data_IF_046481650572
#
_entry.id   IF_046481650572
#
_cell.length_a   1.000
_cell.length_b   1.000
_cell.length_c   1.000
_cell.angle_alpha   90.00
_cell.angle_beta   90.00
_cell.angle_gamma   90.00
#
_symmetry.space_group_name_H-M   'P 1'
#
loop_
_entity.id
_entity.type
_entity.pdbx_description
1 polymer ?
#
# COMPACT_ATOMS: atom_id res chain seq x y z
N UNK A 1 -15.79 -34.57 -60.73
CA UNK A 1 -16.80 -35.96 -61.28
C UNK A 1 -16.44 -37.16 -60.48
N UNK A 2 -17.48 -37.58 -59.64
CA UNK A 2 -17.50 -38.82 -59.19
C UNK A 2 -16.50 -39.33 -57.93
N UNK A 3 -17.16 -39.39 -56.64
CA UNK A 3 -17.47 -40.25 -55.98
C UNK A 3 -16.50 -41.59 -55.13
N UNK A 4 -16.41 -42.08 -54.11
CA UNK A 4 -17.27 -42.48 -53.38
C UNK A 4 -16.89 -42.49 -51.65
N UNK A 5 -17.42 -42.42 -51.20
CA UNK A 5 -17.21 -42.77 -49.63
C UNK A 5 -17.00 -44.22 -49.67
N UNK A 6 -16.56 -44.96 -48.40
CA UNK A 6 -17.42 -45.56 -47.61
C UNK A 6 -17.63 -45.73 -46.12
N UNK A 7 -18.25 -46.09 -45.21
CA UNK A 7 -19.34 -46.15 -44.51
C UNK A 7 -19.36 -46.58 -43.16
N UNK A 8 -19.93 -46.38 -41.70
CA UNK A 8 -19.81 -46.03 -40.45
C UNK A 8 -19.63 -48.02 -40.02
N UNK A 9 -19.34 -47.60 -38.63
CA UNK A 9 -19.54 -48.84 -37.56
C UNK A 9 -18.73 -48.37 -36.63
N UNK A 10 -18.59 -48.42 -35.07
CA UNK A 10 -19.86 -48.71 -34.16
C UNK A 10 -19.71 -48.24 -32.94
N UNK A 11 -20.84 -48.67 -32.31
CA UNK A 11 -20.66 -47.84 -30.62
C UNK A 11 -20.09 -48.39 -29.52
N UNK A 12 -19.50 -47.67 -28.78
CA UNK A 12 -19.85 -47.74 -27.41
C UNK A 12 -19.96 -46.88 -26.41
N UNK A 13 -20.93 -46.88 -25.52
CA UNK A 13 -21.47 -46.00 -24.64
C UNK A 13 -20.97 -47.15 -23.14
N UNK A 14 -20.26 -46.36 -22.54
CA UNK A 14 -20.09 -46.62 -21.26
C UNK A 14 -20.54 -45.14 -20.21
N UNK A 15 -21.59 -46.08 -19.46
CA UNK A 15 -22.72 -44.93 -18.77
C UNK A 15 -21.75 -45.41 -17.32
N UNK A 16 -21.07 -44.32 -16.80
CA UNK A 16 -20.74 -44.26 -15.00
C UNK A 16 -21.87 -43.39 -14.70
N UNK A 17 -22.66 -44.35 -13.10
CA UNK A 17 -23.48 -44.35 -12.56
C UNK A 17 -23.16 -42.98 -11.69
N UNK A 18 -24.42 -41.91 -11.78
CA UNK A 18 -24.25 -40.96 -10.05
C UNK A 18 -24.88 -41.95 -8.99
N UNK A 19 -24.02 -41.42 -7.95
CA UNK A 19 -24.77 -41.85 -6.81
C UNK A 19 -25.13 -40.79 -5.86
N UNK A 20 -26.60 -40.47 -5.40
CA UNK A 20 -27.13 -39.03 -4.87
C UNK A 20 -26.41 -39.87 -3.18
N UNK A 21 -25.92 -38.66 -2.90
CA UNK A 21 -26.05 -38.67 -1.49
C UNK A 21 -26.66 -37.22 -0.87
N UNK A 22 -27.68 -38.03 -0.22
CA UNK A 22 -28.65 -37.27 0.44
C UNK A 22 -28.11 -36.66 2.00
N UNK A 23 -28.81 -35.28 2.10
CA UNK A 23 -27.96 -35.02 3.74
C UNK A 23 -29.02 -35.30 4.77
N UNK A 24 -28.22 -35.60 5.79
CA UNK A 24 -28.96 -35.93 7.11
C UNK A 24 -29.07 -34.92 8.14
N UNK A 25 -30.31 -34.95 8.16
CA UNK A 25 -31.35 -33.91 9.04
C UNK A 25 -30.85 -34.07 10.97
N UNK A 26 -30.33 -33.26 11.10
CA UNK A 26 -30.23 -33.52 12.50
C UNK A 26 -31.05 -32.58 13.40
N UNK A 27 -32.61 -32.66 13.62
CA UNK A 27 -33.13 -32.04 14.99
C UNK A 27 -33.03 -32.23 16.02
N UNK A 28 -33.17 -31.37 17.30
CA UNK A 28 -33.21 -31.97 18.23
C UNK A 28 -32.06 -31.27 18.85
N UNK A 29 -31.51 -30.16 20.03
CA UNK A 29 -32.92 -29.26 20.95
C UNK A 29 -32.21 -28.50 21.40
N UNK A 30 -33.42 -27.12 21.78
CA UNK A 30 -33.03 -25.99 22.71
C UNK A 30 -33.06 -26.37 24.29
N UNK A 31 -32.01 -25.84 25.00
CA UNK A 31 -32.18 -25.69 26.34
C UNK A 31 -31.75 -23.95 26.32
N UNK A 32 -32.09 -23.70 27.27
CA UNK A 32 -32.49 -21.75 28.54
C UNK A 32 -31.23 -21.80 28.94
N UNK A 33 -30.60 -20.63 29.06
CA UNK A 33 -30.23 -19.70 29.99
C UNK A 33 -30.43 -20.44 31.74
N UNK A 34 -29.34 -20.42 32.58
CA UNK A 34 -29.72 -19.17 33.34
C UNK A 34 -28.34 -18.51 34.06
N UNK A 35 -28.58 -17.08 34.04
CA UNK A 35 -28.47 -15.87 34.97
C UNK A 35 -26.97 -15.99 35.94
N UNK A 36 -26.64 -14.63 35.51
CA UNK A 36 -26.37 -13.91 36.63
C UNK A 36 -24.87 -13.89 37.19
N UNK A 37 -23.88 -12.86 37.11
CA UNK A 37 -22.90 -12.81 37.93
C UNK A 37 -22.36 -11.23 37.41
N UNK A 38 -23.45 -10.09 38.98
CA UNK A 38 -22.97 -9.03 39.30
C UNK A 38 -21.44 -9.09 39.81
N UNK A 39 -21.00 -8.66 39.73
CA UNK A 39 -19.57 -7.81 40.34
C UNK A 39 -18.80 -6.17 39.75
N UNK A 40 -19.83 -5.44 40.14
CA UNK A 40 -18.86 -4.27 41.66
C UNK A 40 -17.60 -3.92 40.28
N UNK A 41 -17.97 -1.96 40.60
CA UNK A 41 -16.82 -1.35 40.53
C UNK A 41 -16.58 -0.71 41.63
N UNK A 42 -14.64 -0.55 41.49
CA UNK A 42 -14.32 0.28 42.47
C UNK A 42 -14.16 1.16 41.61
N UNK A 43 -13.97 2.29 42.42
CA UNK A 43 -13.93 3.53 42.96
C UNK A 43 -12.52 3.87 42.31
N UNK A 44 -13.09 5.58 42.33
CA UNK A 44 -11.62 6.12 42.15
C UNK A 44 -10.87 7.11 43.48
N UNK A 45 -9.46 7.34 42.92
CA UNK A 45 -9.21 7.94 44.03
C UNK A 45 -9.28 9.81 43.31
N UNK A 46 -9.60 10.65 44.25
CA UNK A 46 -9.54 11.79 44.18
C UNK A 46 -7.97 11.98 44.36
N UNK A 47 -7.78 13.10 43.37
CA UNK A 47 -5.91 13.66 43.36
C UNK A 47 -6.15 15.25 43.63
N UNK A 48 -5.46 16.06 44.65
CA UNK A 48 -5.72 17.94 45.39
C UNK A 48 -4.89 18.65 43.98
N UNK A 49 -5.50 19.64 44.35
CA UNK A 49 -5.66 21.07 43.44
C UNK A 49 -3.98 21.52 42.92
N UNK A 50 -3.96 21.88 41.83
CA UNK A 50 -3.05 23.04 41.29
C UNK A 50 -1.57 23.47 41.98
N UNK A 51 -0.45 23.54 40.66
CA UNK A 51 0.06 24.82 40.62
C UNK A 51 0.59 25.65 39.84
N UNK A 52 -0.41 26.78 39.85
CA UNK A 52 0.05 27.73 38.59
C UNK A 52 1.27 28.14 38.32
N UNK A 53 1.63 28.40 37.43
CA UNK A 53 2.90 29.42 37.04
C UNK A 53 2.80 29.83 35.51
N UNK A 54 2.31 30.99 35.54
CA UNK A 54 2.39 32.37 34.73
C UNK A 54 3.67 32.75 34.26
N UNK A 55 3.94 32.87 33.13
CA UNK A 55 4.77 33.97 32.81
C UNK A 55 4.62 33.85 31.36
N UNK A 56 4.37 35.60 31.01
CA UNK A 56 4.33 36.10 29.28
C UNK A 56 5.61 36.15 28.92
N UNK A 57 5.92 35.98 27.31
CA UNK A 57 5.73 36.67 25.76
C UNK A 57 7.24 37.23 25.95
N UNK A 58 7.99 37.74 25.17
CA UNK A 58 7.39 38.11 23.66
C UNK A 58 7.57 37.20 22.33
N UNK A 59 6.93 37.66 21.25
CA UNK A 59 7.11 37.50 20.08
C UNK A 59 8.07 38.93 19.65
N UNK A 60 9.20 38.18 18.38
CA UNK A 60 10.14 39.29 18.06
C UNK A 60 9.93 38.92 16.40
N UNK A 61 9.67 39.59 15.45
CA UNK A 61 9.81 39.29 13.92
C UNK A 61 11.12 40.10 13.81
N UNK A 62 11.37 39.00 13.04
CA UNK A 62 12.81 39.36 12.04
C UNK A 62 12.90 38.59 10.92
N UNK A 63 12.47 39.35 9.51
CA UNK A 63 12.67 38.77 8.07
C UNK A 63 14.32 39.17 7.88
N UNK A 64 15.49 38.90 7.29
CA UNK A 64 16.48 38.70 6.55
C UNK A 64 16.90 37.49 5.72
N UNK A 65 16.91 38.89 4.62
CA UNK A 65 17.27 37.88 3.32
C UNK A 65 19.04 38.09 3.08
N UNK A 66 19.75 37.32 2.36
CA UNK A 66 21.04 37.41 2.40
C UNK A 66 20.97 36.83 0.80
N UNK A 67 21.72 38.13 -0.13
CA UNK A 67 22.28 38.05 -1.60
C UNK A 67 23.46 37.29 -1.58
N UNK A 68 22.87 36.88 -3.25
CA UNK A 68 23.94 36.20 -3.89
C UNK A 68 25.18 36.87 -4.40
N UNK A 69 26.34 36.42 -4.55
CA UNK A 69 27.16 36.41 -5.32
C UNK A 69 29.18 36.59 -5.26
N UNK A 70 30.09 36.15 -5.90
CA UNK A 70 30.31 34.76 -7.04
C UNK A 70 31.62 34.41 -6.57
N UNK A 71 31.89 33.53 -7.75
CA UNK A 71 33.17 33.04 -7.80
C UNK A 71 34.61 33.14 -7.90
N UNK A 72 35.25 32.65 -7.31
CA UNK A 72 36.88 32.28 -8.12
C UNK A 72 37.54 31.05 -8.66
N UNK A 73 37.99 31.36 -9.88
CA UNK A 73 38.54 29.55 -10.28
C UNK A 73 39.88 29.74 -9.98
N UNK A 74 40.50 28.82 -10.38
CA UNK A 74 42.34 28.09 -10.63
C UNK A 74 43.17 27.47 -9.63
N UNK A 75 43.63 26.76 -9.34
CA UNK A 75 44.50 26.34 -10.85
C UNK A 75 45.01 24.80 -10.10
N UNK A 76 45.19 23.68 -11.38
CA UNK A 76 45.64 22.22 -10.71
C UNK A 76 47.26 22.71 -10.84
N UNK A 77 47.77 21.58 -10.16
CA UNK A 77 49.34 21.43 -10.87
C UNK A 77 49.34 19.96 -10.79
N UNK A 78 49.99 19.77 -12.03
CA UNK A 78 50.69 18.25 -12.49
C UNK A 78 52.21 18.19 -11.67
N UNK A 79 52.78 17.19 -11.60
CA UNK A 79 54.38 17.22 -11.59
C UNK A 79 54.72 15.39 -11.32
N UNK A 80 55.96 14.94 -12.21
CA UNK A 80 56.23 13.42 -12.32
C UNK A 80 56.77 13.34 -11.25
N UNK A 81 57.34 11.83 -11.54
CA UNK A 81 58.08 11.01 -10.38
C UNK A 81 59.86 11.67 -10.67
N UNK A 82 60.49 10.81 -9.30
CA UNK A 82 61.56 11.17 -9.21
C UNK A 82 61.87 10.44 -7.86
N UNK A 83 62.63 9.29 -8.05
CA UNK A 83 63.21 8.57 -6.49
C UNK A 83 64.52 9.28 -6.27
N UNK A 84 64.36 9.27 -4.69
CA UNK A 84 65.42 8.90 -4.11
C UNK A 84 65.20 8.24 -2.75
N UNK A 85 66.06 7.31 -2.34
CA UNK A 85 66.03 6.31 -1.07
C UNK A 85 66.70 7.28 -0.42
N UNK A 86 66.20 7.29 0.79
CA UNK A 86 66.32 7.47 1.75
C UNK A 86 65.83 7.23 3.44
N UNK A 87 66.55 6.33 4.11
CA UNK A 87 66.11 5.58 5.06
C UNK A 87 66.03 5.93 6.27
N UNK A 88 65.04 6.93 7.25
CA UNK A 88 64.85 7.28 8.45
C UNK A 88 63.46 6.31 9.09
N UNK A 89 63.75 5.66 9.91
CA UNK A 89 63.15 5.53 10.87
C UNK A 89 61.74 6.18 11.70
N UNK A 90 60.57 6.47 10.81
CA UNK A 90 59.68 7.39 11.95
C UNK A 90 58.81 6.59 12.21
N UNK A 91 58.86 6.34 13.70
CA UNK A 91 57.67 5.49 14.21
C UNK A 91 56.02 6.80 14.35
N UNK A 92 55.49 5.93 13.23
CA UNK A 92 53.95 6.35 13.01
C UNK A 92 52.97 5.87 13.42
N UNK A 93 52.80 6.36 14.62
CA UNK A 93 51.37 6.05 15.12
C UNK A 93 50.01 6.02 14.80
N UNK A 94 49.71 4.60 14.39
CA UNK A 94 48.43 4.92 13.76
C UNK A 94 47.45 5.59 14.32
N UNK A 95 46.77 6.38 13.98
CA UNK A 95 45.30 6.63 14.85
C UNK A 95 44.64 5.58 14.29
N UNK A 96 43.96 4.90 14.65
CA UNK A 96 42.99 3.96 14.90
C UNK A 96 41.61 4.47 13.47
N UNK A 97 41.98 4.63 12.52
CA UNK A 97 40.49 4.59 11.77
C UNK A 97 39.19 3.48 12.01
N UNK A 98 38.37 4.57 13.37
CA UNK A 98 37.29 3.79 13.63
C UNK A 98 36.22 4.48 12.14
N UNK A 99 36.42 3.28 11.52
CA UNK A 99 35.55 3.13 10.49
C UNK A 99 34.13 2.99 11.40
N UNK A 100 32.87 3.58 11.43
CA UNK A 100 32.18 3.56 11.96
C UNK A 100 31.28 2.88 10.82
N UNK A 101 30.70 1.66 11.29
CA UNK A 101 29.58 0.88 9.98
C UNK A 101 28.70 1.31 10.94
N UNK A 102 28.01 1.69 10.31
CA UNK A 102 26.45 2.13 10.51
C UNK A 102 25.86 1.09 10.34
N UNK A 103 25.14 0.64 11.74
CA UNK A 103 24.33 -0.55 11.91
C UNK A 103 23.04 -0.21 10.71
N UNK A 104 22.64 -0.85 10.01
CA UNK A 104 21.64 -0.39 9.07
C UNK A 104 20.27 -1.47 9.77
N UNK A 105 19.45 -1.26 10.28
CA UNK A 105 18.55 -1.49 11.07
C UNK A 105 17.49 -2.11 9.57
N UNK A 106 17.06 -3.60 10.26
CA UNK A 106 16.37 -4.15 9.62
C UNK A 106 15.22 -4.36 10.15
N UNK A 107 14.12 -4.26 9.04
CA UNK A 107 12.34 -4.32 9.20
C UNK A 107 12.12 -6.20 9.70
N UNK A 108 11.25 -6.04 10.50
CA UNK A 108 10.56 -7.53 9.95
C UNK A 108 9.83 -7.60 9.30
N UNK A 109 9.63 -8.07 8.25
CA UNK A 109 9.04 -8.10 6.84
C UNK A 109 7.45 -9.39 6.66
N UNK A 110 6.83 -9.12 6.65
CA UNK A 110 5.36 -10.14 6.98
C UNK A 110 4.96 -9.91 5.38
N UNK A 111 4.57 -11.21 4.39
CA UNK A 111 4.04 -10.73 2.87
C UNK A 111 2.66 -11.72 3.03
N UNK A 112 1.71 -11.04 2.46
CA UNK A 112 0.46 -12.08 2.15
C UNK A 112 -0.03 -11.71 0.64
N UNK A 113 -0.17 -13.03 -0.25
CA UNK A 113 -0.27 -13.10 -1.44
C UNK A 113 -1.80 -12.55 -1.51
N UNK A 114 -2.41 -12.23 -2.25
CA UNK A 114 -3.55 -12.32 -3.02
C UNK A 114 -3.90 -13.14 -4.32
N UNK A 115 -4.50 -14.59 -4.10
CA UNK A 115 -4.14 -14.71 -5.61
C UNK A 115 -5.25 -14.69 -6.73
N UNK A 116 -6.25 -13.59 -6.16
CA UNK A 116 -7.33 -13.44 -7.52
C UNK A 116 -6.75 -12.05 -8.48
N UNK A 117 -6.14 -11.40 -7.76
CA UNK A 117 -5.15 -10.18 -8.51
C UNK A 117 -3.84 -10.18 -8.78
N UNK A 118 -3.35 -11.20 -7.95
CA UNK A 118 -1.82 -11.49 -7.74
C UNK A 118 -1.02 -10.62 -7.07
N UNK A 119 -1.71 -9.79 -6.19
CA UNK A 119 -1.28 -8.74 -5.34
C UNK A 119 -0.24 -9.11 -4.33
N UNK A 120 0.81 -8.90 -4.14
CA UNK A 120 1.47 -8.67 -2.95
C UNK A 120 1.05 -7.81 -1.68
N UNK A 121 0.45 -7.85 -0.89
CA UNK A 121 0.46 -7.27 0.65
C UNK A 121 1.70 -7.37 1.48
N UNK A 122 1.83 -6.18 2.34
CA UNK A 122 3.18 -6.20 3.35
C UNK A 122 2.49 -5.77 4.38
N UNK A 123 3.04 -6.24 5.58
CA UNK A 123 2.86 -5.86 7.16
C UNK A 123 4.67 -5.78 7.46
N UNK A 124 5.49 -4.43 7.44
CA UNK A 124 6.64 -3.86 7.49
C UNK A 124 6.59 -3.52 9.29
N UNK A 125 7.35 -4.36 9.86
CA UNK A 125 7.74 -3.81 11.48
C UNK A 125 8.98 -3.52 12.24
N UNK A 126 8.90 -2.55 13.01
CA UNK A 126 9.72 -2.47 13.92
C UNK A 126 9.73 -3.57 15.14
N UNK A 127 10.25 -4.38 14.82
CA UNK A 127 10.52 -5.77 16.36
C UNK A 127 10.29 -5.12 17.64
N UNK A 128 11.26 -4.27 17.76
CA UNK A 128 11.45 -3.83 19.29
C UNK A 128 10.38 -2.68 19.89
N UNK A 129 10.09 -1.63 18.87
CA UNK A 129 8.79 -1.07 19.04
C UNK A 129 7.15 -1.66 18.77
N UNK A 130 7.56 -2.74 18.52
CA UNK A 130 5.74 -3.42 17.57
C UNK A 130 5.27 -1.93 17.23
N UNK A 131 5.92 -0.91 16.30
CA UNK A 131 5.05 -0.03 15.38
C UNK A 131 5.17 -0.95 14.25
N UNK A 132 4.21 -0.67 13.50
CA UNK A 132 4.09 -0.99 12.18
C UNK A 132 3.19 0.09 10.86
N UNK A 133 3.90 -0.71 9.43
CA UNK A 133 2.84 -0.18 8.54
C UNK A 133 2.47 -1.37 7.64
N UNK A 134 1.26 -0.78 6.74
CA UNK A 134 0.15 -1.86 6.40
C UNK A 134 0.81 -1.35 4.48
N UNK A 135 1.24 -2.11 3.55
CA UNK A 135 1.09 -1.29 2.58
C UNK A 135 0.65 -2.56 1.06
N UNK A 136 -0.36 -1.63 -0.04
CA UNK A 136 -1.22 -2.22 -0.74
C UNK A 136 -1.85 -3.50 -0.24
N UNK A 137 -2.88 -2.77 0.34
CA UNK A 137 -3.90 -3.83 1.22
C UNK A 137 -4.75 -3.85 0.32
N UNK A 138 -5.59 -4.99 0.29
CA UNK A 138 -6.31 -5.28 -0.90
C UNK A 138 -8.09 -5.60 -0.04
N UNK A 139 -8.95 -5.48 -0.75
CA UNK A 139 -10.32 -5.52 -0.69
C UNK A 139 -11.06 -6.11 -1.77
N UNK A 140 -11.65 -7.40 -1.10
CA UNK A 140 -11.93 -8.41 -2.43
C UNK A 140 -13.01 -7.81 -3.13
N UNK A 141 -13.17 -7.98 -4.29
CA UNK A 141 -14.01 -7.76 -5.26
C UNK A 141 -14.27 -8.47 -6.56
N UNK A 142 -15.68 -9.06 -6.70
CA UNK A 142 -16.21 -10.07 -7.80
C UNK A 142 -16.47 -9.26 -8.67
N UNK A 143 -16.23 -9.47 -9.65
CA UNK A 143 -16.82 -8.24 -10.82
C UNK A 143 -17.66 -8.78 -11.44
N UNK A 144 -18.01 -10.23 -11.39
CA UNK A 144 -18.86 -10.84 -11.68
C UNK A 144 -20.49 -10.60 -10.68
N UNK A 145 -20.14 -10.40 -10.01
CA UNK A 145 -21.72 -10.32 -8.64
C UNK A 145 -21.57 -9.22 -8.20
N UNK A 146 -20.51 -8.18 -8.08
CA UNK A 146 -20.45 -6.85 -7.62
C UNK A 146 -19.98 -7.02 -5.86
N UNK A 147 -19.77 -8.18 -5.98
CA UNK A 147 -19.51 -8.37 -4.21
C UNK A 147 -17.90 -7.92 -3.69
N UNK A 148 -18.16 -7.32 -2.58
CA UNK A 148 -17.44 -6.86 -1.65
C UNK A 148 -16.92 -7.69 -0.60
N UNK A 149 -15.68 -8.47 0.30
CA UNK A 149 -15.34 -8.99 1.16
C UNK A 149 -14.08 -8.97 1.49
N UNK A 150 -14.23 -8.67 2.79
CA UNK A 150 -13.08 -8.40 3.41
C UNK A 150 -12.03 -9.34 3.94
N UNK A 151 -11.84 -10.71 3.51
CA UNK A 151 -11.22 -12.11 3.62
C UNK A 151 -9.42 -11.54 3.43
N UNK A 152 -9.19 -10.56 2.73
CA UNK A 152 -7.62 -10.53 2.48
C UNK A 152 -7.75 -9.23 3.54
N UNK A 153 -8.75 -8.31 3.81
CA UNK A 153 -7.87 -7.32 4.70
C UNK A 153 -7.74 -8.31 6.12
N UNK A 154 -8.72 -8.80 6.57
CA UNK A 154 -9.35 -9.69 7.74
C UNK A 154 -8.01 -10.25 8.33
N UNK A 155 -6.65 -10.88 7.41
CA UNK A 155 -5.61 -11.66 7.24
C UNK A 155 -4.71 -11.33 7.88
N UNK A 156 -5.08 -10.00 7.37
CA UNK A 156 -3.61 -8.34 7.65
C UNK A 156 -3.93 -8.01 9.50
N UNK A 157 -5.74 -8.00 9.78
CA UNK A 157 -5.84 -7.51 10.79
C UNK A 157 -5.88 -8.67 11.76
N UNK A 158 -5.61 -10.12 11.47
CA UNK A 158 -5.22 -11.31 12.72
C UNK A 158 -4.03 -10.82 12.43
N UNK A 159 -2.64 -10.85 11.74
CA UNK A 159 -1.37 -11.18 11.60
C UNK A 159 -0.73 -9.65 13.01
N UNK A 160 -1.56 -8.58 12.58
CA UNK A 160 -1.51 -7.48 13.38
C UNK A 160 -1.62 -7.66 15.23
N UNK A 161 -2.58 -8.31 14.92
CA UNK A 161 -3.21 -8.79 16.48
C UNK A 161 -2.36 -9.69 16.82
N UNK A 162 -2.24 -10.81 16.33
CA UNK A 162 -0.94 -12.30 16.50
C UNK A 162 0.33 -11.93 17.03
N UNK A 163 0.50 -10.19 16.53
CA UNK A 163 2.03 -9.64 16.56
C UNK A 163 2.28 -8.85 17.92
N UNK A 164 1.18 -8.38 18.09
CA UNK A 164 0.89 -7.25 19.01
C UNK A 164 1.43 -5.39 18.70
N UNK A 165 1.34 -5.94 17.13
CA UNK A 165 1.55 -4.51 16.49
C UNK A 165 0.56 -3.48 16.41
N UNK A 166 1.24 -2.15 16.52
CA UNK A 166 0.64 -0.75 16.04
C UNK A 166 0.93 -0.55 14.79
N UNK A 167 -0.28 -0.46 14.26
CA UNK A 167 -0.22 0.21 13.03
C UNK A 167 -0.26 1.61 12.95
N UNK A 168 0.82 2.45 12.31
CA UNK A 168 1.47 4.08 12.60
C UNK A 168 0.30 4.80 11.02
N UNK A 169 0.70 3.71 9.90
CA UNK A 169 0.34 4.20 8.69
C UNK A 169 -0.11 2.98 7.57
N UNK A 170 -0.92 3.27 6.97
CA UNK A 170 -1.53 2.44 5.26
C UNK A 170 -0.68 3.28 4.40
N UNK A 171 0.11 2.93 3.58
CA UNK A 171 0.49 3.10 2.56
C UNK A 171 0.16 2.39 1.57
N UNK A 172 0.12 3.60 0.38
CA UNK A 172 0.30 2.83 -1.41
C UNK A 172 1.58 3.12 -1.96
N UNK A 173 1.46 2.39 -2.57
CA UNK A 173 2.67 2.34 -3.62
C UNK A 173 2.22 3.45 -5.29
N UNK A 174 0.79 3.24 -5.48
CA UNK A 174 -0.04 3.86 -6.42
C UNK A 174 -1.14 3.61 -6.12
N UNK A 175 -1.71 4.41 -7.39
CA UNK A 175 -3.32 4.03 -7.36
C UNK A 175 -3.07 3.05 -8.35
N UNK A 176 -3.88 1.96 -7.51
CA UNK A 176 -3.85 0.59 -8.40
C UNK A 176 -5.24 0.58 -9.32
N UNK A 177 -4.72 -0.41 -10.55
CA UNK A 177 -6.01 -0.80 -11.76
C UNK A 177 -6.69 -1.83 -11.31
N UNK A 178 -5.76 -3.22 -10.34
CA UNK A 178 -6.16 -4.28 -10.59
C UNK A 178 -6.66 -5.01 -9.55
N UNK A 179 -6.80 -4.34 -8.36
CA UNK A 179 -7.59 -4.69 -7.25
C UNK A 179 -7.68 -3.44 -6.34
N UNK A 180 -8.83 -3.11 -5.42
CA UNK A 180 -9.30 -2.10 -3.97
C UNK A 180 -8.85 -2.38 -3.55
N UNK A 181 -8.18 -0.99 -2.95
CA UNK A 181 -7.87 -1.18 -1.74
C UNK A 181 -8.40 -1.23 -0.31
N UNK A 182 -7.93 -1.83 0.63
CA UNK A 182 -8.86 -2.21 1.55
C UNK A 182 -8.84 -1.01 2.82
N UNK A 183 -7.58 0.25 2.54
CA UNK A 183 -7.08 1.29 3.39
C UNK A 183 -7.67 1.29 4.04
N UNK A 184 -8.45 2.32 3.49
CA UNK A 184 -10.44 2.63 4.30
C UNK A 184 -11.05 1.81 5.67
N UNK A 185 -11.16 0.43 4.94
CA UNK A 185 -11.25 -0.58 6.33
C UNK A 185 -10.64 -0.64 7.05
N UNK A 186 -9.33 -0.95 6.90
CA UNK A 186 -8.37 -1.44 7.86
C UNK A 186 -8.15 -0.27 8.87
N UNK A 187 -8.46 0.99 8.40
CA UNK A 187 -8.12 2.35 9.04
C UNK A 187 -9.10 2.47 10.30
N UNK A 188 -10.32 1.88 9.51
CA UNK A 188 -11.55 2.22 10.35
C UNK A 188 -11.44 0.91 11.20
N UNK A 189 -11.34 -0.14 11.19
CA UNK A 189 -11.46 -1.09 11.79
C UNK A 189 -10.48 -1.59 13.04
N UNK A 190 -9.10 -1.00 12.52
CA UNK A 190 -7.61 -0.66 13.53
C UNK A 190 -8.30 0.31 14.76
N UNK A 191 -8.69 1.41 14.65
CA UNK A 191 -9.47 2.27 15.60
C UNK A 191 -10.53 1.93 16.38
N UNK A 192 -11.23 1.15 15.78
CA UNK A 192 -11.97 0.33 16.44
C UNK A 192 -11.82 -0.78 17.57
N UNK A 193 -10.80 -1.55 17.15
CA UNK A 193 -10.24 -2.17 17.95
C UNK A 193 -9.11 -1.67 18.96
N UNK A 194 -8.37 -0.44 18.90
CA UNK A 194 -8.11 -0.13 19.54
C UNK A 194 -8.40 1.93 20.14
N UNK A 195 -9.24 1.86 19.91
CA UNK A 195 -9.90 3.55 20.53
C UNK A 195 -8.91 4.52 21.06
N UNK A 196 -7.84 3.98 21.85
CA UNK A 196 -7.23 4.85 22.46
C UNK A 196 -5.64 5.22 21.63
N UNK A 197 -5.60 4.80 20.78
CA UNK A 197 -4.45 4.48 19.51
C UNK A 197 -4.60 5.86 18.70
N UNK A 198 -3.77 6.59 18.27
CA UNK A 198 -4.00 7.57 17.03
C UNK A 198 -4.35 6.81 15.89
N UNK A 199 -4.93 7.29 14.88
CA UNK A 199 -5.07 6.89 14.29
C UNK A 199 -4.44 6.82 12.70
N UNK A 200 -4.71 5.64 12.58
CA UNK A 200 -3.18 5.56 11.31
C UNK A 200 -3.75 5.62 10.18
N UNK A 201 -2.44 7.00 9.45
CA UNK A 201 -2.76 7.65 8.36
C UNK A 201 -2.51 6.96 6.94
N UNK A 202 -3.49 7.18 6.37
CA UNK A 202 -3.77 6.46 4.73
C UNK A 202 -2.55 7.75 3.80
N UNK A 203 -1.52 6.67 3.32
CA UNK A 203 -0.47 7.93 2.82
C UNK A 203 -0.52 7.38 1.19
N UNK A 204 0.06 7.84 0.43
CA UNK A 204 -0.01 8.06 -1.32
C UNK A 204 1.26 8.65 -1.63
N UNK A 205 1.88 9.07 -2.55
CA UNK A 205 2.81 9.86 -3.49
C UNK A 205 1.95 11.07 -3.81
N UNK A 206 2.37 12.56 -3.86
CA UNK A 206 1.68 13.57 -3.73
C UNK A 206 1.23 14.16 -4.97
N UNK A 207 1.45 13.09 -5.99
CA UNK A 207 0.85 13.09 -7.87
C UNK A 207 -0.38 12.11 -7.56
N UNK A 208 -1.01 11.68 -6.79
CA UNK A 208 -1.96 11.25 -6.87
C UNK A 208 -3.32 12.40 -7.38
N UNK A 209 -2.56 13.33 -7.17
CA UNK A 209 -3.61 14.30 -7.52
C UNK A 209 -3.83 14.73 -8.88
N UNK A 210 -2.63 14.34 -9.92
CA UNK A 210 -2.85 14.03 -11.36
C UNK A 210 -3.36 13.07 -11.55
N UNK A 211 -3.72 11.92 -11.42
CA UNK A 211 -4.57 10.58 -11.05
C UNK A 211 -6.09 10.82 -10.89
N UNK A 212 -6.33 11.49 -9.84
CA UNK A 212 -7.69 12.13 -9.30
C UNK A 212 -8.45 12.78 -10.63
N UNK A 213 -7.47 14.33 -10.76
CA UNK A 213 -8.25 14.94 -12.02
C UNK A 213 -8.53 14.08 -13.78
N UNK A 214 -7.68 13.09 -13.55
CA UNK A 214 -7.81 12.42 -14.96
C UNK A 214 -9.27 11.68 -14.72
N UNK A 215 -9.33 10.46 -13.88
CA UNK A 215 -9.96 9.59 -13.22
C UNK A 215 -11.69 10.41 -12.48
N UNK A 216 -11.32 11.33 -12.13
CA UNK A 216 -12.87 12.66 -11.69
C UNK A 216 -13.47 12.72 -12.87
N UNK A 217 -13.11 13.66 -14.11
CA UNK A 217 -13.39 14.08 -15.76
C UNK A 217 -13.84 12.26 -16.43
N UNK A 218 -13.19 11.73 -16.24
CA UNK A 218 -13.36 10.13 -16.76
C UNK A 218 -14.90 9.30 -15.98
N UNK A 219 -14.56 9.21 -14.94
CA UNK A 219 -16.03 8.98 -13.60
C UNK A 219 -17.16 9.52 -13.55
N UNK A 220 -16.94 11.09 -13.78
CA UNK A 220 -17.86 12.23 -12.96
C UNK A 220 -17.63 12.47 -11.68
N UNK A 221 -16.11 11.87 -11.05
CA UNK A 221 -16.09 11.90 -9.68
C UNK A 221 -16.39 13.51 -8.86
N UNK A 222 -17.63 13.51 -7.70
CA UNK A 222 -17.20 14.60 -7.49
C UNK A 222 -16.11 15.30 -6.53
N UNK A 223 -16.17 16.50 -6.57
CA UNK A 223 -14.54 16.37 -5.96
C UNK A 223 -14.13 16.54 -4.47
N UNK A 224 -15.49 16.74 -3.52
CA UNK A 224 -15.91 16.57 -2.47
C UNK A 224 -15.57 14.99 -1.87
N UNK A 225 -15.53 13.70 -2.72
CA UNK A 225 -15.33 13.00 -2.73
C UNK A 225 -13.90 12.72 -2.81
N UNK A 226 -13.33 13.10 -3.07
CA UNK A 226 -11.85 13.20 -3.38
C UNK A 226 -11.00 13.86 -2.41
N UNK A 227 -11.54 14.84 -1.91
CA UNK A 227 -11.44 15.95 -0.62
C UNK A 227 -11.10 14.88 0.62
N UNK A 228 -9.19 15.04 1.21
CA UNK A 228 -8.63 14.13 2.27
C UNK A 228 -9.27 12.75 1.86
N UNK A 229 -9.34 12.19 0.60
CA UNK A 229 -8.99 10.77 0.55
C UNK A 229 -7.97 10.19 1.11
N UNK A 230 -6.85 10.74 1.53
CA UNK A 230 -5.36 10.42 1.72
C UNK A 230 -4.90 11.50 2.92
N UNK A 231 -5.02 10.84 3.95
CA UNK A 231 -4.50 11.83 4.79
C UNK A 231 -2.98 12.15 5.35
N UNK A 232 -2.05 11.62 4.51
CA UNK A 232 -0.49 12.43 4.27
C UNK A 232 0.04 12.20 2.63
N UNK A 233 0.57 12.71 1.81
CA UNK A 233 0.84 13.08 0.64
C UNK A 233 2.61 13.39 0.58
N UNK A 234 2.83 12.27 0.16
CA UNK A 234 4.72 12.36 0.13
C UNK A 234 5.26 13.03 -1.38
N UNK A 235 6.11 13.61 -0.29
CA UNK A 235 6.86 14.78 -1.49
C UNK A 235 8.11 13.33 -2.05
N UNK A 236 9.02 13.74 -2.57
CA UNK A 236 10.06 13.14 -3.61
C UNK A 236 11.04 12.85 -2.12
N UNK A 237 11.89 11.75 -2.13
CA UNK A 237 12.78 11.96 -0.88
C UNK A 237 11.94 12.35 0.61
N UNK A 238 11.10 12.21 0.93
CA UNK A 238 10.86 12.40 2.01
C UNK A 238 10.70 10.95 2.92
N UNK A 239 10.96 11.61 4.11
CA UNK A 239 11.26 10.40 5.12
C UNK A 239 10.87 10.00 6.43
N UNK A 240 10.08 9.47 7.03
CA UNK A 240 8.95 9.33 8.45
C UNK A 240 9.63 7.46 9.08
N UNK A 241 9.26 7.64 9.76
CA UNK A 241 9.54 6.06 10.87
C UNK A 241 8.73 5.78 10.86
N UNK A 242 9.20 4.35 11.33
CA UNK A 242 8.45 2.98 11.67
C UNK A 242 8.75 2.79 13.00
N UNK A 243 8.31 3.37 14.18
CA UNK A 243 9.55 3.06 15.42
C UNK A 243 11.01 3.79 15.09
N UNK A 244 12.06 2.85 15.88
CA UNK A 244 13.54 2.91 15.05
C UNK A 244 13.90 3.37 13.67
N UNK A 245 12.80 2.55 12.57
CA UNK A 245 13.33 2.36 11.21
C UNK A 245 13.00 3.75 10.76
N UNK A 246 14.03 4.08 9.91
CA UNK A 246 13.83 5.18 8.88
C UNK A 246 13.28 4.26 7.56
N UNK A 247 12.19 5.04 6.87
CA UNK A 247 11.61 4.36 5.62
C UNK A 247 11.71 6.65 4.87
N UNK A 248 12.80 6.11 3.81
CA UNK A 248 12.52 7.05 2.27
C UNK A 248 11.71 6.28 1.42
N UNK A 249 10.77 7.54 1.33
CA UNK A 249 9.89 7.58 0.00
C UNK A 249 11.05 7.76 -1.32
N UNK A 250 10.71 6.96 -2.75
CA UNK A 250 11.07 7.36 -3.56
C UNK A 250 10.18 7.43 -4.37
N UNK A 251 10.39 8.21 -5.31
CA UNK A 251 9.40 8.70 -6.63
C UNK A 251 10.06 7.59 -7.56
N UNK A 252 9.15 6.72 -8.24
CA UNK A 252 9.00 5.69 -9.63
C UNK A 252 8.29 5.84 -10.37
N UNK A 253 8.10 7.05 -11.50
CA UNK A 253 7.11 7.22 -12.37
C UNK A 253 7.64 6.04 -13.26
N UNK A 254 6.27 5.64 -13.90
CA UNK A 254 5.90 5.40 -15.39
C UNK A 254 5.20 4.05 -15.46
N UNK A 255 5.10 3.15 -14.47
CA UNK A 255 3.66 2.71 -14.68
C UNK A 255 2.26 3.39 -14.20
N UNK A 256 2.58 4.33 -13.59
CA UNK A 256 1.52 5.96 -13.47
C UNK A 256 2.47 6.62 -12.76
N UNK A 257 2.10 8.43 -12.52
CA UNK A 257 2.97 9.50 -12.86
C UNK A 257 3.07 9.37 -10.97
N UNK A 258 2.22 8.96 -10.15
CA UNK A 258 2.07 8.66 -8.96
C UNK A 258 2.59 7.88 -8.10
N UNK A 259 3.78 6.54 -8.68
CA UNK A 259 3.60 5.45 -8.53
C UNK A 259 5.27 6.15 -7.18
N UNK A 260 5.56 5.60 -5.93
CA UNK A 260 6.75 5.85 -5.02
C UNK A 260 6.89 4.63 -4.51
N UNK A 261 8.31 4.43 -4.42
CA UNK A 261 8.29 3.07 -3.37
C UNK A 261 8.88 3.73 -2.29
N UNK A 262 8.90 2.48 -0.89
CA UNK A 262 9.25 2.90 0.42
C UNK A 262 10.97 2.35 -0.01
N UNK A 263 11.61 3.02 1.08
CA UNK A 263 13.02 1.68 1.43
C UNK A 263 13.56 2.07 2.59
N UNK A 264 13.57 0.84 3.57
CA UNK A 264 13.88 0.81 4.88
C UNK A 264 14.86 -0.60 4.95
N UNK A 265 15.86 -0.33 5.35
CA UNK A 265 17.14 -0.59 5.65
C UNK A 265 17.71 -1.02 4.31
N UNK A 266 17.86 -2.73 4.09
CA UNK A 266 18.52 -3.40 2.94
C UNK A 266 16.65 -3.92 1.93
N UNK A 267 15.62 -3.45 2.05
CA UNK A 267 14.65 -3.87 1.89
C UNK A 267 13.81 -2.48 0.95
N UNK A 268 13.43 -2.96 -0.11
CA UNK A 268 12.46 -1.51 -0.93
C UNK A 268 11.34 -2.27 -1.69
N UNK A 269 9.76 -1.58 -1.51
CA UNK A 269 8.88 -1.85 -1.84
C UNK A 269 8.76 -1.21 -3.32
N UNK A 270 9.00 -1.97 -3.96
CA UNK A 270 8.75 -1.16 -5.16
C UNK A 270 7.73 -1.18 -6.36
N UNK A 271 6.05 -1.57 -5.43
CA UNK A 271 5.29 -1.67 -6.25
C UNK A 271 5.43 -2.67 -7.78
N UNK A 272 4.45 -1.66 -8.62
CA UNK A 272 4.67 -1.92 -10.16
C UNK A 272 5.83 -1.20 -10.76
N UNK A 273 7.32 -1.23 -10.20
CA UNK A 273 7.65 -0.44 -11.22
C UNK A 273 8.70 -1.65 -11.64
N UNK A 274 8.74 -2.81 -10.85
CA UNK A 274 9.96 -4.07 -11.00
C UNK A 274 8.82 -5.21 -10.93
N UNK A 275 8.95 -6.33 -11.65
CA UNK A 275 8.08 -7.49 -11.56
C UNK A 275 9.84 -8.77 -11.37
N UNK A 276 9.22 -9.98 -10.38
CA UNK A 276 10.14 -11.08 -10.41
C UNK A 276 10.78 -11.17 -11.89
N UNK A 277 12.22 -11.79 -12.12
CA UNK A 277 12.59 -11.35 -12.99
C UNK A 277 12.53 -12.08 -14.48
N UNK A 278 11.69 -13.24 -13.85
CA UNK A 278 10.70 -13.93 -15.13
C UNK A 278 9.81 -13.73 -15.90
N UNK A 279 9.05 -12.52 -14.55
CA UNK A 279 7.90 -11.61 -15.27
C UNK A 279 8.42 -10.05 -15.72
N UNK A 280 9.32 -9.84 -15.21
CA UNK A 280 9.82 -8.42 -15.70
C UNK A 280 9.47 -7.69 -15.40
N UNK A 281 8.59 -6.34 -15.77
CA UNK A 281 8.11 -4.96 -15.75
C UNK A 281 6.97 -4.93 -15.88
N UNK A 282 6.56 -3.92 -15.32
CA UNK A 282 5.00 -3.56 -15.71
C UNK A 282 4.56 -2.53 -16.89
N UNK A 283 3.26 -2.65 -17.11
CA UNK A 283 2.37 -1.85 -18.59
C UNK A 283 3.05 -0.33 -18.05
N UNK A 284 3.11 0.23 -19.13
CA UNK A 284 3.36 2.04 -19.48
C UNK A 284 1.70 2.48 -19.72
N UNK A 285 1.00 1.90 -20.33
CA UNK A 285 -0.43 2.33 -20.70
C UNK A 285 -1.41 3.00 -20.02
N UNK A 286 -0.89 3.30 -18.98
CA UNK A 286 -2.22 4.00 -18.23
C UNK A 286 -2.42 5.13 -18.32
N UNK A 287 -3.37 6.12 -18.36
CA UNK A 287 -2.68 7.48 -18.22
C UNK A 287 -2.12 7.93 -17.51
N UNK A 288 -0.75 8.71 -18.24
CA UNK A 288 0.36 9.58 -18.01
C UNK A 288 1.56 8.21 -17.82
N UNK A 289 1.27 7.14 -17.92
CA UNK A 289 1.93 6.08 -17.63
C UNK A 289 3.36 6.48 -19.14
N UNK A 290 4.36 5.94 -18.97
CA UNK A 290 5.97 6.20 -19.42
C UNK A 290 6.96 4.96 -19.41
N UNK A 291 6.97 4.03 -21.05
CA UNK A 291 8.08 3.53 -20.33
C UNK A 291 9.38 4.02 -20.57
N UNK A 292 9.34 5.06 -20.68
CA UNK A 292 10.83 5.99 -20.90
C UNK A 292 11.30 6.40 -18.80
N UNK A 293 10.02 6.68 -18.18
CA UNK A 293 10.07 6.62 -16.82
C UNK A 293 10.18 5.72 -16.17
N UNK A 294 9.78 4.22 -17.08
CA UNK A 294 9.68 3.27 -15.86
C UNK A 294 11.18 2.85 -16.09
N UNK A 295 11.65 2.72 -17.40
CA UNK A 295 13.16 2.77 -17.61
C UNK A 295 14.07 3.13 -16.59
N UNK A 296 13.58 4.38 -16.46
CA UNK A 296 14.41 5.72 -15.29
C UNK A 296 14.49 5.18 -14.15
N UNK A 297 13.59 4.75 -13.45
CA UNK A 297 12.64 4.22 -12.02
C UNK A 297 13.50 2.73 -11.74
N UNK A 298 13.05 2.06 -13.05
CA UNK A 298 13.84 0.96 -12.88
C UNK A 298 15.31 0.83 -13.03
N UNK A 299 16.36 1.95 -13.47
CA UNK A 299 17.68 1.88 -13.85
C UNK A 299 17.96 2.38 -11.87
N UNK A 300 16.94 3.27 -11.50
CA UNK A 300 17.35 4.00 -10.10
C UNK A 300 17.52 2.74 -9.07
N UNK A 301 16.36 1.26 -8.95
CA UNK A 301 16.05 0.43 -8.03
C UNK A 301 17.59 -0.23 -8.55
N UNK A 302 17.66 -0.32 -9.58
CA UNK A 302 19.17 -1.44 -10.11
C UNK A 302 20.17 -1.10 -9.98
N UNK A 303 20.57 0.57 -9.08
CA UNK A 303 21.73 1.21 -8.53
C UNK A 303 22.19 1.07 -7.49
N UNK A 304 20.74 0.43 -6.63
CA UNK A 304 20.85 0.22 -5.19
C UNK A 304 21.68 -1.56 -4.82
N UNK A 305 22.59 -1.65 -3.98
CA UNK A 305 23.74 -2.50 -3.44
C UNK A 305 23.02 -3.59 -3.81
N UNK A 306 23.67 -4.80 -4.71
CA UNK A 306 23.20 -6.26 -4.90
C UNK A 306 22.29 -6.95 -4.10
N UNK A 307 22.62 -6.94 -2.76
CA UNK A 307 21.85 -7.15 -1.86
C UNK A 307 20.66 -7.03 -0.99
N UNK A 308 20.24 -5.78 -2.12
CA UNK A 308 19.25 -4.83 -1.37
C UNK A 308 17.79 -6.33 -2.26
N UNK A 309 16.49 -6.02 -1.50
CA UNK A 309 15.79 -6.78 -2.27
C UNK A 309 14.39 -5.96 -2.31
N UNK A 310 14.20 -6.40 -3.60
CA UNK A 310 13.01 -5.87 -4.31
C UNK A 310 11.96 -6.50 -4.20
N UNK A 311 10.83 -5.83 -3.36
CA UNK A 311 9.21 -6.38 -2.79
C UNK A 311 8.49 -5.88 -3.89
N UNK A 312 7.90 -7.15 -4.46
CA UNK A 312 7.28 -6.36 -6.01
C UNK A 312 5.34 -6.43 -5.82
N UNK A 313 5.03 -5.21 -6.20
CA UNK A 313 3.66 -5.07 -5.91
C UNK A 313 2.68 -6.35 -6.54
N UNK A 314 3.34 -6.77 -7.71
CA UNK A 314 1.95 -8.06 -8.13
C UNK A 314 3.84 -9.31 -8.31
N UNK A 315 2.88 -10.57 -8.52
CA UNK A 315 3.59 -11.77 -9.30
C UNK A 315 2.26 -12.53 -9.96
N UNK A 316 2.69 -13.13 -11.48
CA UNK A 316 2.11 -13.93 -12.20
C UNK A 316 3.23 -14.50 -12.51
N UNK A 317 3.62 -15.88 -11.58
CA UNK A 317 4.22 -17.15 -11.96
C UNK A 317 3.93 -17.93 -13.21
N UNK A 318 4.79 -18.04 -14.08
CA UNK A 318 4.89 -18.52 -15.52
C UNK A 318 4.43 -20.14 -14.60
N UNK A 319 3.58 -20.78 -15.95
CA UNK A 319 3.61 -21.98 -15.19
C UNK A 319 5.58 -22.84 -15.03
N UNK A 320 6.67 -22.47 -15.93
CA UNK A 320 7.62 -22.84 -16.39
C UNK A 320 8.37 -22.42 -14.66
N UNK A 321 8.01 -21.71 -13.91
CA UNK A 321 8.73 -21.49 -12.72
C UNK A 321 8.81 -22.53 -11.67
N UNK A 322 9.85 -22.98 -11.23
CA UNK A 322 10.47 -23.89 -10.30
C UNK A 322 9.99 -22.96 -9.02
N UNK A 323 9.44 -24.00 -8.05
CA UNK A 323 9.60 -23.22 -6.68
C UNK A 323 10.78 -23.15 -6.63
N UNK A 324 11.30 -21.87 -5.70
CA UNK A 324 12.65 -21.89 -5.02
C UNK A 324 13.17 -23.08 -4.78
N UNK A 325 14.44 -23.22 -4.86
CA UNK A 325 14.98 -24.63 -4.27
C UNK A 325 15.60 -24.52 -2.89
N UNK A 326 15.86 -24.23 -1.39
CA UNK A 326 16.47 -24.40 -0.94
C UNK A 326 15.55 -23.42 0.64
N UNK A 327 16.67 -22.41 1.45
CA UNK A 327 16.28 -21.64 2.45
C UNK A 327 15.52 -20.50 1.95
N UNK A 328 15.45 -19.99 0.60
CA UNK A 328 13.55 -19.68 0.18
C UNK A 328 12.59 -20.45 0.58
N UNK A 329 12.39 -21.58 1.04
CA UNK A 329 11.25 -22.15 1.38
C UNK A 329 10.38 -22.09 2.58
N UNK A 330 12.00 -21.60 3.82
CA UNK A 330 12.05 -21.72 4.89
C UNK A 330 11.50 -20.36 5.29
N UNK A 331 11.81 -19.34 4.69
CA UNK A 331 11.15 -17.65 4.41
C UNK A 331 9.61 -17.97 4.35
N UNK A 332 9.46 -18.37 2.97
CA UNK A 332 8.00 -19.04 2.72
C UNK A 332 6.78 -19.62 3.40
N UNK A 333 7.20 -20.52 4.11
CA UNK A 333 6.66 -21.25 5.33
C UNK A 333 6.06 -20.80 6.63
N UNK A 334 6.76 -19.74 6.62
CA UNK A 334 6.73 -18.14 7.42
C UNK A 334 5.16 -17.44 7.12
N UNK A 335 4.64 -17.51 5.70
CA UNK A 335 3.90 -16.31 4.99
C UNK A 335 2.21 -17.49 4.53
N UNK A 336 1.21 -16.85 4.74
CA UNK A 336 0.16 -17.15 4.28
C UNK A 336 -0.20 -17.22 2.87
N UNK A 337 1.12 -17.80 2.34
CA UNK A 337 0.78 -18.27 1.32
C UNK A 337 0.39 -19.76 1.01
N UNK A 338 -0.87 -20.00 0.41
CA UNK A 338 -1.04 -21.22 -0.01
C UNK A 338 -0.11 -21.90 -0.17
N UNK A 339 -0.22 -23.54 -0.22
CA UNK A 339 1.27 -24.52 -0.56
C UNK A 339 1.28 -24.87 -1.79
N UNK A 340 0.40 -24.38 -2.85
CA UNK A 340 0.63 -24.47 -4.55
C UNK A 340 0.50 -23.47 -5.10
N UNK A 341 0.85 -21.70 -4.58
CA UNK A 341 0.64 -20.81 -4.77
C UNK A 341 2.58 -20.87 -5.43
N UNK A 342 3.14 -20.51 -6.38
CA UNK A 342 4.77 -20.19 -6.89
C UNK A 342 5.09 -18.97 -6.96
N UNK A 343 4.39 -18.23 -5.81
CA UNK A 343 4.41 -16.78 -5.92
C UNK A 343 5.79 -16.32 -5.01
N UNK A 344 6.77 -15.33 -5.79
CA UNK A 344 7.96 -15.08 -4.84
C UNK A 344 7.09 -13.21 -4.47
N UNK A 345 7.75 -12.82 -3.24
CA UNK A 345 7.74 -11.82 -2.83
C UNK A 345 8.61 -10.43 -3.22
N UNK A 346 9.76 -11.10 -3.21
CA UNK A 346 10.71 -10.51 -3.77
C UNK A 346 11.88 -11.24 -4.59
N UNK A 347 12.89 -10.87 -5.10
CA UNK A 347 14.35 -10.91 -5.79
C UNK A 347 15.30 -10.05 -5.07
N UNK A 348 16.70 -10.31 -5.21
CA UNK A 348 17.90 -9.22 -5.10
C UNK A 348 17.98 -8.08 -6.24
N UNK A 349 18.56 -7.15 -5.97
CA UNK A 349 19.17 -6.15 -6.97
C UNK A 349 19.91 -7.11 -7.56
N UNK A 350 21.10 -7.65 -7.54
CA UNK A 350 21.99 -8.53 -8.18
C UNK A 350 21.12 -9.24 -9.13
N UNK A 351 19.98 -10.52 -9.03
CA UNK A 351 19.30 -11.71 -9.46
C UNK A 351 18.46 -10.31 -10.25
N UNK A 352 17.80 -9.24 -9.89
CA UNK A 352 17.20 -8.18 -11.39
C UNK A 352 17.88 -7.77 -12.10
N UNK A 353 19.60 -7.41 -11.65
CA UNK A 353 20.26 -6.99 -12.99
C UNK A 353 20.54 -8.33 -13.75
N UNK A 354 21.19 -9.66 -13.18
CA UNK A 354 21.40 -10.65 -14.20
C UNK A 354 20.22 -11.51 -15.13
N UNK A 355 19.45 -11.28 -14.69
CA UNK A 355 18.31 -12.59 -14.75
C UNK A 355 16.70 -11.59 -15.41
N UNK A 356 16.69 -10.13 -14.79
CA UNK A 356 14.94 -9.99 -15.70
C UNK A 356 15.20 -9.80 -16.69
N UNK A 357 13.80 -10.11 -17.45
CA UNK A 357 14.10 -10.99 -19.38
C UNK A 357 13.34 -9.55 -19.97
N UNK A 358 13.65 -8.38 -19.46
CA UNK A 358 12.74 -7.25 -19.68
C UNK A 358 14.24 -5.85 -19.78
N UNK A 359 15.13 -5.75 -18.61
CA UNK A 359 15.52 -4.73 -17.97
C UNK A 359 16.93 -5.05 -17.38
N UNK A 360 17.39 -6.62 -17.69
CA UNK A 360 18.70 -6.94 -17.25
C UNK A 360 19.78 -5.96 -17.87
N UNK A 361 21.21 -6.18 -16.86
CA UNK A 361 22.15 -5.41 -17.42
C UNK A 361 22.51 -5.66 -19.15
N UNK A 362 22.94 -4.13 -19.44
CA UNK A 362 23.07 -4.57 -21.36
C UNK A 362 22.13 -4.35 -21.70
N UNK A 363 20.56 -4.16 -21.31
CA UNK A 363 19.56 -3.81 -21.84
C UNK A 363 19.66 -1.70 -22.36
N UNK A 364 19.49 -1.61 -23.40
CA UNK A 364 19.06 0.19 -23.43
C UNK A 364 17.76 0.53 -23.52
N UNK A 365 17.89 1.75 -23.30
CA UNK A 365 16.57 2.56 -23.06
C UNK A 365 15.73 2.32 -24.48
N UNK A 366 16.48 2.54 -25.10
CA UNK A 366 15.54 2.27 -27.19
C UNK A 366 14.78 0.91 -26.90
N UNK A 367 15.65 -0.10 -26.60
CA UNK A 367 15.41 -1.13 -26.69
C UNK A 367 14.08 -1.95 -25.88
N UNK A 368 14.43 -1.17 -24.93
CA UNK A 368 13.28 -1.47 -23.53
C UNK A 368 12.27 -0.74 -24.29
N UNK A 369 12.05 0.67 -24.29
CA UNK A 369 10.86 1.42 -24.49
C UNK A 369 10.16 1.06 -25.82
N UNK A 370 11.22 0.45 -27.07
CA UNK A 370 10.30 -0.03 -28.39
C UNK A 370 9.24 -0.85 -27.93
N UNK A 371 10.08 -2.01 -27.46
CA UNK A 371 9.72 -3.48 -26.85
C UNK A 371 8.59 -3.56 -26.26
N UNK A 372 8.40 -2.80 -24.68
CA UNK A 372 7.38 -2.12 -23.55
C UNK A 372 6.39 -1.61 -24.90
N UNK A 373 6.51 -0.73 -24.78
CA UNK A 373 5.21 0.38 -26.57
C UNK A 373 4.78 -0.71 -27.17
N UNK A 374 5.21 -1.75 -27.98
CA UNK A 374 4.51 -2.78 -28.68
C UNK A 374 3.98 -3.67 -27.88
N UNK A 375 4.69 -3.95 -26.62
CA UNK A 375 4.45 -4.83 -26.00
C UNK A 375 2.58 -4.53 -25.62
N UNK A 376 2.79 -3.46 -25.04
CA UNK A 376 1.45 -2.65 -24.03
C UNK A 376 0.43 -2.23 -25.12
N UNK A 377 0.59 -2.19 -26.67
CA UNK A 377 -0.16 -1.99 -27.72
C UNK A 377 -1.39 -3.27 -27.89
N UNK A 378 -0.40 -4.35 -27.41
CA UNK A 378 -1.13 -5.55 -27.54
C UNK A 378 -1.68 -6.37 -26.28
N UNK A 379 -1.90 -5.37 -25.27
CA UNK A 379 -2.36 -5.59 -23.66
C UNK A 379 -3.71 -5.29 -23.59
N UNK A 380 -5.05 -5.69 -23.36
CA UNK A 380 -6.43 -5.61 -22.81
C UNK A 380 -6.43 -4.61 -21.59
N UNK A 381 -7.62 -4.20 -21.72
CA UNK A 381 -7.55 -3.47 -20.44
C UNK A 381 -7.61 -4.29 -18.93
N UNK A 382 -6.75 -3.87 -18.05
CA UNK A 382 -6.92 -4.78 -16.30
C UNK A 382 -8.50 -5.51 -16.39
N UNK A 383 -9.14 -6.53 -15.56
CA UNK A 383 -10.02 -6.96 -15.19
C UNK A 383 -11.02 -5.90 -14.68
N UNK A 384 -10.29 -5.21 -13.00
CA UNK A 384 -10.75 -4.16 -12.45
C UNK A 384 -10.30 -2.73 -12.66
N UNK A 385 -9.74 -2.33 -13.86
CA UNK A 385 -9.66 -0.97 -14.37
C UNK A 385 -10.48 -0.09 -13.49
N UNK A 386 -11.58 0.00 -14.01
CA UNK A 386 -13.17 0.57 -13.97
C UNK A 386 -13.49 0.55 -12.27
N UNK A 387 -13.61 -0.17 -11.51
CA UNK A 387 -14.19 -0.43 -10.05
C UNK A 387 -12.85 -0.30 -9.62
N UNK A 388 -11.41 -0.22 -9.46
CA UNK A 388 -10.29 -0.17 -8.66
C UNK A 388 -10.26 1.39 -8.96
N UNK A 389 -10.11 2.17 -10.02
CA UNK A 389 -9.94 3.05 -9.91
C UNK A 389 -10.42 4.43 -9.55
N UNK A 390 -12.05 3.65 -9.39
CA UNK A 390 -12.92 4.28 -8.75
C UNK A 390 -12.91 4.32 -7.03
N UNK A 391 -12.75 3.39 -6.81
CA UNK A 391 -12.18 3.02 -5.19
C UNK A 391 -10.88 3.72 -4.50
N UNK A 392 -9.96 3.14 -5.86
CA UNK A 392 -8.25 3.96 -4.89
C UNK A 392 -8.27 5.54 -4.87
N UNK A 393 -8.51 5.97 -5.93
CA UNK A 393 -8.57 7.31 -5.80
C UNK A 393 -9.61 8.39 -4.71
N UNK A 394 -10.25 7.55 -4.21
CA UNK A 394 -10.89 8.13 -3.11
C UNK A 394 -10.29 7.61 -1.59
N UNK A 395 -9.15 6.62 -1.35
CA UNK A 395 -8.60 6.16 -0.62
C UNK A 395 -9.09 5.27 -0.33
N UNK A 396 -9.23 4.30 -0.61
CA UNK A 396 -10.42 3.19 -0.45
C UNK A 396 -12.00 3.55 0.07
N UNK A 397 -12.73 4.47 -0.16
CA UNK A 397 -14.11 4.72 0.29
C UNK A 397 -14.26 4.32 -0.90
N UNK A 398 -15.43 3.69 -0.67
CA UNK A 398 -16.25 3.11 -2.33
C UNK A 398 -17.16 4.32 -2.55
N UNK A 399 -17.76 4.64 -3.79
CA UNK A 399 -18.07 5.41 -4.02
C UNK A 399 -19.51 5.47 -3.71
N UNK A 400 -19.90 6.66 -3.50
CA UNK A 400 -21.78 6.86 -2.52
C UNK A 400 -22.43 6.61 -3.01
N UNK A 401 -22.82 6.29 -4.41
CA UNK A 401 -23.97 5.57 -5.18
C UNK A 401 -23.19 4.68 -6.45
N UNK A 402 -23.93 3.38 -6.48
CA UNK A 402 -23.31 2.96 -7.58
C UNK A 402 -23.26 3.61 -8.93
N UNK A 403 -22.05 3.38 -10.08
CA UNK A 403 -21.90 4.61 -11.02
C UNK A 403 -21.92 3.18 -12.55
N UNK A 404 -21.51 3.76 -13.39
CA UNK A 404 -21.81 2.95 -14.56
C UNK A 404 -20.95 2.17 -14.97
N UNK A 405 -20.03 2.09 -14.72
CA UNK A 405 -19.18 0.86 -14.79
C UNK A 405 -18.39 0.17 -12.77
N UNK A 406 -19.56 0.43 -12.08
CA UNK A 406 -19.22 -0.08 -10.89
C UNK A 406 -20.66 -0.68 -10.06
N UNK A 407 -20.99 -1.93 -10.14
CA UNK A 407 -22.03 -1.82 -9.21
C UNK A 407 -21.73 -2.91 -8.01
N UNK A 408 -22.26 -2.32 -6.96
CA UNK A 408 -21.49 -2.82 -5.48
C UNK A 408 -22.74 -3.83 -4.69
N UNK A 409 -22.81 -5.05 -3.99
CA UNK A 409 -23.63 -5.74 -3.65
C UNK A 409 -22.97 -6.44 -2.30
N UNK A 410 -23.27 -6.51 -1.61
CA UNK A 410 -23.28 -7.42 -0.33
C UNK A 410 -22.24 -6.40 0.63
N UNK A 411 -22.24 -5.02 0.73
CA UNK A 411 -20.84 -4.20 1.46
C UNK A 411 -20.76 -4.66 3.02
N UNK A 412 -19.37 -5.03 3.62
CA UNK A 412 -19.51 -5.68 4.58
C UNK A 412 -19.77 -4.93 5.63
N UNK A 413 -19.92 -4.80 6.53
CA UNK A 413 -19.86 -3.86 8.02
C UNK A 413 -18.13 -3.17 8.13
N UNK A 414 -18.43 -1.93 8.20
CA UNK A 414 -17.43 -1.03 8.49
C UNK A 414 -16.48 -1.16 7.06
N UNK A 415 -17.09 -1.39 5.70
CA UNK A 415 -16.10 -0.87 4.76
C UNK A 415 -17.31 0.50 4.40
N UNK A 416 -16.75 1.80 4.33
CA UNK A 416 -16.99 2.91 4.23
C UNK A 416 -16.89 3.37 3.28
N UNK A 417 -17.94 4.13 2.77
CA UNK A 417 -18.59 4.87 1.30
C UNK A 417 -18.45 6.27 1.02
N UNK A 418 -18.36 6.95 0.41
CA UNK A 418 -18.02 8.74 0.25
C UNK A 418 -19.23 9.17 0.62
N UNK A 419 -19.29 10.21 1.33
CA UNK A 419 -20.30 11.02 2.18
C UNK A 419 -21.31 11.32 0.64
N UNK A 420 -22.23 11.27 0.42
CA UNK A 420 -23.30 11.96 -0.45
C UNK A 420 -23.76 13.84 0.25
N UNK A 421 -22.96 14.73 -0.54
CA UNK A 421 -22.96 15.93 -0.12
C UNK A 421 -24.88 16.62 0.18
N UNK A 422 -25.34 15.82 0.19
CA UNK A 422 -26.89 16.31 0.35
C UNK A 422 -27.77 16.11 1.76
N UNK A 423 -26.57 15.45 2.19
CA UNK A 423 -27.46 14.94 3.81
C UNK A 423 -26.60 16.27 4.85
N UNK A 424 -26.48 17.33 5.12
CA UNK A 424 -26.46 18.13 6.31
C UNK A 424 -27.39 17.83 6.89
N UNK A 425 -26.96 17.27 8.41
CA UNK A 425 -28.08 17.14 9.22
C UNK A 425 -28.30 18.47 9.45
N UNK A 426 -29.76 19.00 9.34
CA UNK A 426 -30.58 19.74 9.54
C UNK A 426 -30.59 19.69 11.62
N UNK A 427 -29.82 20.75 12.12
CA UNK A 427 -29.83 21.09 13.41
C UNK A 427 -31.62 20.88 14.12
N UNK A 428 -31.74 20.09 15.02
CA UNK A 428 -33.36 20.26 15.74
C UNK A 428 -33.11 21.08 16.19
N UNK A 429 -34.14 22.54 15.74
CA UNK A 429 -34.51 23.70 16.59
C UNK A 429 -35.34 23.65 17.52
N UNK A 430 -34.21 23.03 18.76
CA UNK A 430 -35.82 23.39 20.06
C UNK A 430 -36.38 24.20 19.86
N UNK A 431 -37.95 24.03 19.80
CA UNK A 431 -38.80 25.27 19.91
C UNK A 431 -38.35 25.43 21.52
N UNK A 432 -38.52 26.90 21.67
CA UNK A 432 -38.51 28.21 22.55
C UNK A 432 -40.20 28.30 22.73
N UNK A 433 -41.17 27.68 23.54
CA UNK A 433 -42.34 28.26 24.17
C UNK A 433 -41.93 29.65 24.62
N UNK A 434 -42.11 30.67 24.05
CA UNK A 434 -42.39 32.24 24.67
C UNK A 434 -43.76 32.15 25.22
N UNK A 435 -43.57 32.23 26.84
CA UNK A 435 -45.12 32.17 27.41
C UNK A 435 -45.15 33.61 27.45
N UNK A 436 -45.72 34.00 27.04
CA UNK A 436 -46.26 36.23 27.30
C UNK A 436 -47.02 36.06 28.69
N UNK A 437 -46.80 36.38 29.48
CA UNK A 437 -47.32 37.01 30.70
C UNK A 437 -47.85 37.78 30.45
N UNK A 438 -49.43 38.50 30.80
CA UNK A 438 -50.20 39.43 30.72
C UNK A 438 -50.01 40.27 32.49
N UNK A 439 -50.24 41.31 32.44
CA UNK A 439 -50.39 41.93 33.40
C UNK A 439 -52.24 42.34 33.76
N UNK A 440 -52.60 42.25 34.22
CA UNK A 440 -53.87 42.43 35.23
C UNK A 440 -53.55 44.42 35.34
N UNK A 441 -54.49 44.86 34.69
CA UNK A 441 -54.94 46.23 35.41
C UNK A 441 -56.62 46.07 35.05
N UNK A 442 -56.73 46.68 36.40
CA UNK A 442 -58.55 46.86 36.95
C UNK A 442 -58.99 48.15 36.00
N UNK A 443 -60.66 48.09 35.90
CA UNK A 443 -61.07 49.62 35.29
C UNK A 443 -61.02 50.39 36.82
N UNK A 444 -61.12 51.68 36.10
CA UNK A 444 -61.69 52.94 36.56
C UNK A 444 -62.52 53.96 35.28
N UNK A 445 -63.41 53.98 35.47
CA UNK A 445 -64.16 54.81 35.15
C UNK A 445 -63.82 55.39 33.07
#
# INVERSE_FOLDING_TARGET
MGSMLPTASMISRTTKSLQSVQPSVRQLTTRASPSGFKLQSPISPSYPREVRFTQSLPVSTASESVLISPRQQLQQPSYNLNTTLDRTTHSTRRSPITTTTTIIMEPRVHTLFEPSTGTWQYVVADEATKEAVIMDPVLDYDKNTGRVSTHSADKILDLITQHDYTVSRILETHAHADHLTSSRYLQSSLLQRRPSRALPQICIGERIRQVQETMSKKYNIPASELESAFDHLFTDDETFNIGNLEVQVIHLPGHTPDHIGYVIGSNVFTGDSIFNPDVGSARCDFPGGSATELYRSTQKLLSLPGHYKLYTGHDYPPETRSLPCGEQQQQQQQQHVAAHVKAVPFTTVETQRNENKHVKIGTTMEEFVEWRSQRDSGLGDPKLLGPSLQVNVRGGRLPASDTSSMSITDVPTGVPRASNPTTTPTTTSTSATLTTAMPHISPVH
#
